data_IF_346323571628
#
_entry.id   IF_346323571628
#
_cell.length_a   1.000
_cell.length_b   1.000
_cell.length_c   1.000
_cell.angle_alpha   90.00
_cell.angle_beta   90.00
_cell.angle_gamma   90.00
#
_symmetry.space_group_name_H-M   'P 1'
#
loop_
_entity.id
_entity.type
_entity.pdbx_description
1 polymer ?
#
# COMPACT_ATOMS: atom_id res chain seq x y z
N UNK A 1 11.69 3.61 -40.95
CA UNK A 1 11.80 4.98 -40.13
C UNK A 1 11.05 5.93 -40.48
N UNK A 2 9.71 6.57 -39.15
CA UNK A 2 8.56 7.34 -39.36
C UNK A 2 8.89 8.48 -38.96
N UNK A 3 8.59 9.64 -40.16
CA UNK A 3 9.13 11.42 -39.40
C UNK A 3 7.68 11.53 -39.84
N UNK A 4 6.96 11.87 -38.96
CA UNK A 4 5.60 12.58 -38.47
C UNK A 4 5.64 13.01 -37.35
N UNK A 5 4.63 14.07 -37.13
CA UNK A 5 4.64 14.85 -35.64
C UNK A 5 2.79 13.72 -35.68
N UNK A 6 3.30 13.66 -33.72
CA UNK A 6 1.63 13.12 -33.07
C UNK A 6 1.58 14.74 -32.98
N UNK A 7 0.11 14.20 -32.17
CA UNK A 7 -0.59 15.74 -31.29
C UNK A 7 -0.91 14.99 -29.85
N UNK A 8 -0.82 14.34 -29.05
CA UNK A 8 -0.81 13.39 -28.09
C UNK A 8 -0.67 14.25 -27.25
N UNK A 9 -1.78 13.79 -26.46
CA UNK A 9 -2.34 14.05 -25.15
C UNK A 9 -2.31 13.21 -23.75
N UNK A 10 -0.69 13.51 -23.89
CA UNK A 10 -0.04 12.89 -22.97
C UNK A 10 -1.27 12.54 -21.09
N UNK A 11 -1.82 13.30 -20.72
CA UNK A 11 -2.55 13.27 -19.71
C UNK A 11 -3.83 12.51 -19.74
N UNK A 12 -4.34 12.49 -20.98
CA UNK A 12 -5.45 10.98 -21.31
C UNK A 12 -5.03 9.83 -22.08
N UNK A 13 -3.56 9.69 -21.91
CA UNK A 13 -2.66 9.06 -22.75
C UNK A 13 -2.15 7.78 -21.25
N UNK A 14 -2.05 8.70 -20.16
CA UNK A 14 -1.25 8.32 -18.89
C UNK A 14 -2.19 8.27 -17.95
N UNK A 15 -3.41 9.01 -17.78
CA UNK A 15 -4.26 8.76 -17.09
C UNK A 15 -5.49 8.46 -17.19
N UNK A 16 -6.43 7.33 -16.20
CA UNK A 16 -7.59 7.09 -16.27
C UNK A 16 -8.47 8.03 -15.30
N UNK A 17 -9.33 8.29 -15.94
CA UNK A 17 -10.53 9.97 -15.39
C UNK A 17 -10.28 9.06 -13.36
N UNK A 18 -11.33 7.98 -13.26
CA UNK A 18 -11.15 7.14 -12.14
C UNK A 18 -10.66 5.64 -12.14
N UNK A 19 -10.84 5.64 -10.66
CA UNK A 19 -9.68 4.05 -10.53
C UNK A 19 -10.81 3.71 -9.26
N UNK A 20 -10.63 2.83 -9.49
CA UNK A 20 -11.64 1.65 -8.24
C UNK A 20 -10.96 1.69 -6.99
N UNK A 21 -11.86 2.45 -5.52
CA UNK A 21 -11.30 2.10 -4.35
C UNK A 21 -12.49 1.65 -3.72
N UNK A 22 -12.02 0.04 -2.74
CA UNK A 22 -12.76 -0.43 -2.25
C UNK A 22 -12.18 -0.89 -0.60
N UNK A 23 -13.19 -0.49 0.20
CA UNK A 23 -12.95 -0.49 1.55
C UNK A 23 -13.73 -1.40 2.28
N UNK A 24 -13.60 -2.31 2.94
CA UNK A 24 -14.37 -2.92 3.97
C UNK A 24 -13.84 -3.31 5.31
N UNK A 25 -14.82 -2.87 5.76
CA UNK A 25 -14.38 -3.09 7.65
C UNK A 25 -15.67 -3.78 8.47
N UNK A 26 -15.24 -4.60 9.65
CA UNK A 26 -16.32 -5.75 10.40
C UNK A 26 -15.94 -5.58 11.28
N UNK A 27 -16.53 -4.93 12.62
CA UNK A 27 -16.30 -4.95 13.70
C UNK A 27 -17.15 -5.69 14.73
N UNK A 28 -16.47 -6.32 16.03
CA UNK A 28 -17.52 -7.22 16.54
C UNK A 28 -17.09 -6.50 18.12
N UNK A 29 -17.46 -6.17 19.01
CA UNK A 29 -17.39 -6.20 20.24
C UNK A 29 -18.51 -6.70 21.64
N UNK A 30 -18.01 -7.18 22.44
CA UNK A 30 -18.96 -7.49 23.53
C UNK A 30 -18.13 -7.85 24.73
N UNK A 31 -18.65 -8.69 25.66
CA UNK A 31 -18.21 -8.43 27.10
C UNK A 31 -19.19 -8.67 28.16
N UNK A 32 -18.44 -9.00 29.23
CA UNK A 32 -19.05 -8.80 30.41
C UNK A 32 -18.96 -8.57 31.57
N UNK A 33 -19.18 -9.29 32.92
CA UNK A 33 -18.78 -8.58 34.16
C UNK A 33 -16.83 -8.19 34.65
N UNK A 34 -16.34 -9.39 34.11
CA UNK A 34 -15.07 -9.96 34.05
C UNK A 34 -14.29 -9.29 32.63
N UNK A 35 -14.66 -9.04 31.55
CA UNK A 35 -13.94 -9.31 30.82
C UNK A 35 -14.69 -8.66 29.10
N UNK A 36 -13.66 -7.64 28.79
CA UNK A 36 -14.55 -7.30 26.95
C UNK A 36 -13.93 -7.29 26.12
N UNK A 37 -14.19 -7.31 25.14
CA UNK A 37 -13.63 -7.73 23.48
C UNK A 37 -14.08 -6.46 22.52
N UNK A 38 -12.86 -6.08 21.64
CA UNK A 38 -13.13 -5.49 20.78
C UNK A 38 -12.64 -5.86 19.69
N UNK A 39 -12.72 -6.53 18.00
CA UNK A 39 -12.01 -7.05 17.15
C UNK A 39 -12.70 -6.22 16.37
N UNK A 40 -11.62 -5.97 15.15
CA UNK A 40 -11.78 -4.92 14.15
C UNK A 40 -11.05 -5.90 12.93
N UNK A 41 -11.65 -6.02 11.66
CA UNK A 41 -11.21 -6.30 10.78
C UNK A 41 -11.19 -5.40 9.40
N UNK A 42 -10.11 -5.05 8.40
CA UNK A 42 -10.55 -3.75 7.37
C UNK A 42 -9.57 -4.77 6.04
N UNK A 43 -10.03 -4.26 5.30
CA UNK A 43 -9.57 -4.49 3.67
C UNK A 43 -10.25 -3.73 2.69
N UNK A 44 -8.48 -3.59 2.46
CA UNK A 44 -8.89 -2.33 1.67
C UNK A 44 -7.97 -2.88 0.12
N UNK A 45 -8.27 -2.53 -0.86
CA UNK A 45 -8.06 -2.55 -2.65
C UNK A 45 -8.15 -1.41 -3.27
N UNK A 46 -6.70 -1.19 -4.10
CA UNK A 46 -6.83 0.29 -4.62
C UNK A 46 -6.47 0.31 -5.85
N UNK A 47 -7.11 0.44 -7.37
CA UNK A 47 -6.26 0.51 -8.23
C UNK A 47 -5.54 1.30 -8.56
N UNK A 48 -4.71 1.58 -9.82
CA UNK A 48 -4.15 3.39 -10.14
C UNK A 48 -4.69 3.45 -10.74
N UNK A 49 -4.45 5.38 -10.67
CA UNK A 49 -5.08 6.12 -11.45
C UNK A 49 -3.92 6.13 -13.19
N UNK A 50 -2.56 5.22 -13.10
CA UNK A 50 -2.09 5.29 -14.33
C UNK A 50 -2.88 4.28 -15.03
N UNK A 51 -2.83 4.00 -16.26
CA UNK A 51 -3.59 3.38 -17.32
C UNK A 51 -2.41 2.17 -18.00
N UNK A 52 -1.18 2.44 -17.77
CA UNK A 52 0.10 1.50 -17.83
C UNK A 52 0.66 0.69 -16.67
N UNK A 53 0.80 -0.30 -17.07
CA UNK A 53 1.30 -1.06 -15.66
C UNK A 53 0.23 -1.62 -14.69
N UNK A 54 0.40 -2.70 -13.78
CA UNK A 54 -0.60 -3.28 -12.62
C UNK A 54 -0.52 -2.81 -11.84
N UNK A 55 -0.57 -1.56 -11.34
CA UNK A 55 0.11 -0.99 -10.00
C UNK A 55 -1.36 -1.32 -8.90
N UNK A 56 -1.08 -1.58 -8.14
CA UNK A 56 -2.41 -2.27 -7.08
C UNK A 56 -2.23 -1.88 -5.70
N UNK A 57 -2.53 -1.44 -4.80
CA UNK A 57 -2.70 -1.16 -3.75
C UNK A 57 -3.70 -2.49 -2.79
N UNK A 58 -3.18 -3.01 -1.83
CA UNK A 58 -4.04 -4.10 -1.12
C UNK A 58 -3.79 -3.93 0.44
N UNK A 59 -3.96 -3.71 1.42
CA UNK A 59 -4.14 -3.53 2.90
C UNK A 59 -5.22 -4.46 3.99
N UNK A 60 -4.61 -5.36 4.24
CA UNK A 60 -5.84 -6.19 5.32
C UNK A 60 -5.17 -5.66 7.09
N UNK A 61 -5.85 -5.50 7.72
CA UNK A 61 -5.62 -5.04 9.01
C UNK A 61 -6.56 -5.87 10.33
N UNK A 62 -5.70 -6.06 10.97
CA UNK A 62 -6.68 -6.68 12.68
C UNK A 62 -6.70 -6.13 13.76
N UNK A 63 -7.52 -5.78 14.20
CA UNK A 63 -7.27 -4.95 15.43
C UNK A 63 -8.03 -6.36 16.37
N UNK A 64 -7.20 -6.59 17.67
CA UNK A 64 -7.87 -7.18 19.19
C UNK A 64 -7.54 -6.13 20.34
N UNK A 65 -8.77 -5.86 20.84
CA UNK A 65 -8.79 -5.44 22.29
C UNK A 65 -9.23 -6.27 23.05
N UNK A 66 -8.50 -6.94 23.71
CA UNK A 66 -8.96 -7.53 25.29
C UNK A 66 -9.00 -7.26 26.19
N UNK A 67 -9.50 -6.64 27.48
CA UNK A 67 -9.20 -6.85 28.59
C UNK A 67 -10.28 -7.65 29.72
N UNK A 68 -9.29 -7.87 30.41
CA UNK A 68 -9.74 -8.94 31.60
C UNK A 68 -9.74 -8.58 33.62
N UNK A 69 -10.69 -8.43 33.87
CA UNK A 69 -10.44 -8.01 35.30
C UNK A 69 -10.49 -9.68 36.02
N UNK A 70 -9.51 -10.18 36.34
CA UNK A 70 -8.75 -11.11 36.92
C UNK A 70 -9.95 -11.22 38.45
N UNK A 71 -9.54 -10.18 39.20
CA UNK A 71 -9.89 -10.09 40.49
C UNK A 71 -9.95 -8.52 40.88
N UNK A 72 -10.57 -7.97 41.74
CA UNK A 72 -10.46 -6.41 42.57
C UNK A 72 -9.29 -5.98 42.17
N UNK A 73 -8.02 -6.48 42.02
CA UNK A 73 -6.85 -5.54 42.46
C UNK A 73 -5.89 -5.88 40.97
N UNK A 74 -6.38 -7.13 40.27
CA UNK A 74 -5.47 -7.56 39.09
C UNK A 74 -6.14 -7.26 37.87
N UNK A 75 -5.93 -6.05 36.85
CA UNK A 75 -6.48 -5.87 35.39
C UNK A 75 -5.64 -5.97 34.55
N UNK A 76 -5.91 -7.01 33.39
CA UNK A 76 -5.27 -7.41 32.59
C UNK A 76 -5.73 -6.85 30.94
N UNK A 77 -4.91 -6.63 29.84
CA UNK A 77 -5.37 -5.97 28.81
C UNK A 77 -4.69 -5.96 27.41
N UNK A 78 -4.51 -6.96 27.02
CA UNK A 78 -4.31 -7.12 25.45
C UNK A 78 -4.30 -5.89 24.20
N UNK A 79 -3.96 -5.43 23.51
CA UNK A 79 -4.00 -4.80 22.11
C UNK A 79 -2.98 -5.59 21.32
N UNK A 80 -3.75 -6.00 20.47
CA UNK A 80 -2.95 -6.63 18.93
C UNK A 80 -3.48 -5.86 17.74
N UNK A 81 -2.52 -5.62 17.33
CA UNK A 81 -2.64 -4.63 15.67
C UNK A 81 -1.32 -5.55 14.84
N UNK A 82 -2.48 -5.70 13.50
CA UNK A 82 -1.62 -6.49 12.21
C UNK A 82 -2.16 -6.31 11.18
N UNK A 83 -0.78 -5.49 10.59
CA UNK A 83 -0.91 -4.57 9.17
C UNK A 83 -0.24 -5.51 7.79
N UNK A 84 -1.29 -6.16 7.04
CA UNK A 84 -0.50 -6.67 5.84
C UNK A 84 -1.39 -5.69 4.86
N UNK A 85 0.28 -5.18 3.86
CA UNK A 85 0.19 -4.23 2.87
C UNK A 85 1.00 -5.35 1.92
N UNK A 86 0.28 -5.05 0.72
CA UNK A 86 0.63 -5.26 -0.65
C UNK A 86 0.90 -4.19 -1.84
N UNK A 87 1.72 -4.15 -2.14
CA UNK A 87 2.40 -2.92 -3.03
C UNK A 87 2.53 -3.52 -4.34
N UNK A 88 1.85 -3.84 -5.49
CA UNK A 88 2.39 -3.94 -6.66
C UNK A 88 2.82 -2.62 -7.42
N UNK A 89 3.87 -2.29 -7.58
CA UNK A 89 3.95 -0.98 -8.58
C UNK A 89 5.19 -1.03 -9.18
N UNK A 90 5.37 0.13 -10.02
CA UNK A 90 6.26 0.05 -11.46
C UNK A 90 7.90 -0.16 -10.97
N UNK A 91 8.21 -0.81 -11.67
CA UNK A 91 10.11 -0.72 -11.44
C UNK A 91 10.69 0.58 -11.56
N UNK A 92 10.81 1.04 -10.64
CA UNK A 92 10.95 2.83 -10.10
C UNK A 92 12.50 3.07 -10.57
N UNK A 93 13.17 2.44 -10.74
CA UNK A 93 14.92 2.51 -11.06
C UNK A 93 14.79 3.03 -12.19
N UNK A 94 13.76 3.30 -13.21
CA UNK A 94 13.51 3.93 -14.50
C UNK A 94 12.70 4.88 -14.70
N UNK A 95 11.72 5.67 -13.69
CA UNK A 95 11.06 6.81 -13.89
C UNK A 95 11.51 7.68 -12.27
N UNK A 96 12.64 8.11 -12.87
CA UNK A 96 12.28 9.56 -11.91
C UNK A 96 11.16 10.50 -12.11
N UNK A 97 10.78 10.21 -10.24
CA UNK A 97 9.55 11.10 -10.62
C UNK A 97 9.29 12.46 -11.27
N UNK A 98 10.18 13.18 -10.97
CA UNK A 98 10.08 14.69 -11.80
C UNK A 98 10.28 14.79 -12.89
N UNK A 99 10.68 13.68 -14.01
CA UNK A 99 10.23 13.55 -15.22
C UNK A 99 9.33 12.81 -16.05
N UNK A 100 8.26 12.46 -14.69
CA UNK A 100 7.29 11.71 -15.46
C UNK A 100 6.53 12.87 -15.68
N UNK A 101 6.07 13.80 -14.84
CA UNK A 101 4.94 14.56 -14.97
C UNK A 101 5.56 16.32 -16.36
N UNK A 102 6.68 16.42 -16.46
CA UNK A 102 6.88 17.75 -17.10
C UNK A 102 8.22 17.73 -18.18
N UNK A 103 8.87 16.85 -18.13
CA UNK A 103 10.10 17.08 -19.14
C UNK A 103 10.14 16.79 -19.84
N UNK A 104 9.87 15.30 -20.56
CA UNK A 104 10.02 14.78 -21.44
C UNK A 104 8.70 14.31 -22.43
N UNK A 105 7.67 14.60 -21.97
CA UNK A 105 6.36 14.19 -22.55
C UNK A 105 5.73 15.10 -23.33
N UNK A 106 6.26 15.23 -24.86
CA UNK A 106 5.68 16.44 -25.46
C UNK A 106 5.00 16.56 -26.77
N UNK A 107 3.91 17.00 -27.15
CA UNK A 107 2.46 16.80 -27.64
C UNK A 107 2.86 15.96 -29.05
N UNK A 108 3.77 16.75 -29.44
CA UNK A 108 4.24 16.38 -30.63
C UNK A 108 4.93 14.75 -30.78
N UNK A 109 5.20 14.41 -29.92
CA UNK A 109 5.09 12.86 -29.94
C UNK A 109 3.92 11.78 -29.78
N UNK A 110 4.08 10.86 -30.56
CA UNK A 110 3.13 9.81 -30.48
C UNK A 110 3.01 8.50 -29.48
N UNK A 111 2.42 8.21 -28.77
CA UNK A 111 2.21 7.08 -28.47
C UNK A 111 3.06 5.48 -28.51
N UNK A 112 2.73 5.30 -30.06
CA UNK A 112 3.03 4.58 -30.49
C UNK A 112 3.30 4.95 -31.84
N UNK A 113 4.22 3.77 -32.61
CA UNK A 113 3.73 3.74 -34.42
C UNK A 113 2.61 3.59 -35.16
N UNK A 114 2.11 3.54 -36.16
CA UNK A 114 1.24 3.01 -37.06
C UNK A 114 1.66 1.16 -37.03
N UNK A 115 2.66 1.01 -36.90
CA UNK A 115 2.75 -0.90 -36.98
C UNK A 115 2.61 -1.19 -35.44
N UNK A 116 2.43 -0.47 -34.48
CA UNK A 116 1.73 -0.77 -33.02
C UNK A 116 3.81 -0.72 -31.84
N UNK A 117 4.32 -0.56 -32.44
CA UNK A 117 5.63 -0.56 -31.63
C UNK A 117 5.47 0.56 -31.25
N UNK A 118 5.85 1.07 -29.70
CA UNK A 118 6.34 1.98 -28.72
C UNK A 118 7.25 3.16 -29.82
N UNK A 119 6.77 4.25 -29.73
CA UNK A 119 7.28 5.21 -30.28
C UNK A 119 8.46 5.70 -29.48
N UNK A 120 9.52 6.14 -29.85
CA UNK A 120 11.05 6.57 -29.28
C UNK A 120 11.49 7.32 -30.40
N UNK A 121 11.91 8.46 -29.97
CA UNK A 121 12.63 9.65 -30.40
C UNK A 121 13.82 10.38 -29.83
N UNK A 122 14.77 10.01 -30.51
CA UNK A 122 16.32 10.27 -29.55
C UNK A 122 16.46 9.98 -27.91
N UNK A 123 16.73 11.43 -27.39
CA UNK A 123 17.22 11.43 -25.58
C UNK A 123 15.14 11.08 -25.21
N UNK A 124 14.44 11.09 -26.02
CA UNK A 124 13.03 11.00 -25.16
C UNK A 124 12.73 9.85 -24.77
N UNK A 125 12.14 9.62 -23.51
CA UNK A 125 11.56 8.35 -22.98
C UNK A 125 9.99 8.37 -22.95
N UNK A 126 9.98 7.09 -23.80
CA UNK A 126 8.55 6.66 -23.84
C UNK A 126 7.60 5.87 -22.43
N UNK A 127 7.22 6.93 -21.75
CA UNK A 127 6.52 6.87 -20.21
C UNK A 127 5.61 5.83 -20.28
N UNK A 128 4.53 5.30 -21.39
CA UNK A 128 3.99 4.17 -21.63
C UNK A 128 4.38 3.01 -22.04
N UNK A 129 5.98 2.85 -22.26
CA UNK A 129 6.42 1.52 -22.88
C UNK A 129 6.77 1.05 -21.62
N UNK A 130 7.71 2.21 -20.69
CA UNK A 130 8.25 1.67 -19.01
C UNK A 130 7.27 1.21 -18.28
N UNK A 131 6.45 2.02 -18.74
CA UNK A 131 5.00 1.99 -17.28
C UNK A 131 4.60 -0.06 -17.94
N UNK A 132 4.44 0.18 -19.51
CA UNK A 132 3.70 -1.33 -19.19
C UNK A 132 5.02 -2.71 -19.23
N UNK A 133 6.23 -2.59 -20.22
CA UNK A 133 7.25 -3.52 -20.22
C UNK A 133 8.50 -3.60 -19.63
N UNK A 134 8.63 -1.81 -19.08
CA UNK A 134 9.91 -2.23 -17.60
C UNK A 134 9.98 -2.76 -16.47
N UNK A 135 8.73 -3.66 -16.45
CA UNK A 135 8.83 -4.51 -15.21
C UNK A 135 7.96 -4.01 -14.23
N UNK A 136 8.41 -4.72 -12.98
CA UNK A 136 7.31 -4.58 -11.83
C UNK A 136 8.24 -4.74 -10.39
N UNK A 137 7.94 -3.74 -9.84
CA UNK A 137 8.29 -4.09 -8.12
C UNK A 137 7.14 -4.62 -6.96
N UNK A 138 6.74 -5.66 -6.86
CA UNK A 138 6.12 -6.27 -5.17
C UNK A 138 6.85 -5.92 -4.12
N UNK A 139 6.22 -5.30 -3.37
CA UNK A 139 6.46 -5.01 -1.82
C UNK A 139 5.17 -5.36 -1.28
N UNK A 140 5.80 -6.23 -0.13
CA UNK A 140 4.70 -7.03 1.04
C UNK A 140 5.75 -6.72 2.06
N UNK A 141 4.70 -5.93 3.11
CA UNK A 141 4.95 -5.19 4.00
C UNK A 141 4.28 -6.13 5.52
N UNK A 142 4.71 -6.78 5.94
CA UNK A 142 4.17 -7.48 7.68
C UNK A 142 4.64 -6.23 9.13
N UNK A 143 3.64 -6.21 9.91
CA UNK A 143 3.39 -4.95 10.56
C UNK A 143 2.71 -5.50 12.01
N UNK A 144 3.21 -6.32 13.03
CA UNK A 144 2.71 -6.79 14.08
C UNK A 144 3.04 -5.93 15.23
N UNK A 145 1.96 -5.64 15.79
CA UNK A 145 2.44 -4.80 17.42
C UNK A 145 1.29 -6.04 18.25
N UNK A 146 1.99 -6.06 19.42
CA UNK A 146 1.19 -6.33 20.11
C UNK A 146 1.27 -6.15 21.56
N UNK A 147 0.56 -5.65 22.35
CA UNK A 147 0.93 -4.55 24.09
C UNK A 147 0.08 -5.27 24.79
N UNK A 148 0.46 -5.97 25.81
CA UNK A 148 0.33 -6.62 27.54
C UNK A 148 0.18 -5.38 28.05
N UNK A 149 -0.90 -4.95 29.18
CA UNK A 149 -0.90 -3.81 29.83
C UNK A 149 -1.28 -5.32 30.96
N UNK A 150 -0.22 -4.52 32.14
CA UNK A 150 -0.83 -4.67 33.36
C UNK A 150 -1.11 -3.63 34.64
N UNK A 151 -2.31 -3.72 35.12
CA UNK A 151 -2.41 -2.61 36.25
C UNK A 151 -2.97 -3.84 37.15
N UNK A 152 -2.26 -3.13 38.55
CA UNK A 152 -2.42 -3.98 39.62
C UNK A 152 -2.58 -2.37 40.78
N UNK A 153 -3.76 -3.40 41.73
CA UNK A 153 -4.18 -2.03 42.73
C UNK A 153 -4.21 -2.61 44.09
N UNK A 154 -3.23 -2.91 44.54
CA UNK A 154 -3.09 -4.20 45.66
C UNK A 154 -3.70 -3.52 47.33
N UNK A 155 -3.52 -2.10 47.15
CA UNK A 155 -4.00 -1.37 48.76
C UNK A 155 -4.67 -0.34 48.01
N UNK A 156 -6.01 0.01 48.94
CA UNK A 156 -6.46 1.48 48.34
C UNK A 156 -5.57 2.67 48.44
N UNK A 157 -5.65 3.59 47.08
CA UNK A 157 -4.87 4.39 46.92
C UNK A 157 -3.54 4.12 45.88
N UNK A 158 -3.11 2.73 45.82
CA UNK A 158 -1.58 2.44 45.39
C UNK A 158 -2.12 2.23 44.32
N UNK A 159 -1.53 2.45 42.69
CA UNK A 159 -1.73 1.64 41.55
C UNK A 159 -0.67 1.22 40.85
N UNK A 160 -0.10 0.17 40.50
CA UNK A 160 1.01 0.13 39.48
C UNK A 160 0.23 -0.49 37.91
N UNK A 161 1.42 0.37 37.35
CA UNK A 161 0.72 0.02 35.82
C UNK A 161 2.42 -0.54 35.13
N UNK A 162 1.57 -1.80 33.99
CA UNK A 162 3.17 -2.24 33.41
C UNK A 162 2.72 -2.33 32.03
N UNK A 163 3.65 -2.46 30.96
CA UNK A 163 3.29 -2.11 29.83
C UNK A 163 4.04 -3.08 29.09
N UNK A 164 4.12 -4.06 28.51
CA UNK A 164 5.05 -4.97 27.54
C UNK A 164 4.46 -4.81 26.67
N UNK A 165 5.62 -4.06 25.26
CA UNK A 165 5.48 -3.80 23.86
C UNK A 165 6.40 -5.15 22.94
N UNK A 166 5.24 -5.99 21.86
CA UNK A 166 6.36 -6.75 21.09
C UNK A 166 5.89 -5.80 19.66
N UNK A 167 6.84 -5.94 18.83
CA UNK A 167 7.06 -5.07 17.23
C UNK A 167 7.63 -6.30 16.55
N UNK A 168 6.85 -6.85 15.93
CA UNK A 168 7.80 -7.26 14.10
C UNK A 168 7.14 -7.04 13.21
N UNK A 169 8.08 -6.73 12.41
CA UNK A 169 7.89 -5.87 11.23
C UNK A 169 9.08 -7.01 10.18
N UNK A 170 8.31 -7.12 8.99
CA UNK A 170 8.79 -7.49 7.54
C UNK A 170 8.70 -7.08 6.06
N UNK A 171 9.69 -6.48 6.04
CA UNK A 171 9.28 -5.65 4.59
C UNK A 171 10.13 -6.85 3.11
N UNK A 172 9.51 -7.43 2.62
CA UNK A 172 9.91 -8.15 1.46
C UNK A 172 10.04 -7.24 0.13
N UNK A 173 10.68 -7.09 -1.01
CA UNK A 173 10.66 -6.36 -2.10
C UNK A 173 10.99 -7.47 -3.03
N UNK A 174 9.97 -7.80 -3.90
CA UNK A 174 10.93 -8.07 -5.66
C UNK A 174 10.39 -7.79 -6.42
N UNK A 175 11.78 -7.29 -7.12
CA UNK A 175 11.75 -6.61 -8.30
C UNK A 175 11.92 -7.70 -9.81
N UNK A 176 11.15 -7.17 -10.71
CA UNK A 176 11.02 -8.04 -11.99
C UNK A 176 11.69 -6.65 -13.07
N UNK A 177 12.72 -6.67 -13.59
CA UNK A 177 13.10 -6.15 -14.17
C UNK A 177 12.77 -6.72 -16.21
N UNK A 178 12.40 -6.15 -16.33
CA UNK A 178 12.03 -6.37 -18.52
C UNK A 178 13.35 -5.58 -19.15
N UNK A 179 13.56 -5.90 -20.00
CA UNK A 179 14.05 -5.38 -21.26
C UNK A 179 13.16 -5.27 -22.33
N UNK A 180 12.88 -4.49 -22.82
CA UNK A 180 12.36 -4.03 -24.19
C UNK A 180 12.91 -3.11 -25.03
N UNK A 181 12.94 -3.37 -26.30
CA UNK A 181 13.38 -2.93 -27.43
C UNK A 181 12.37 -1.83 -28.16
#
# INVERSE_FOLDING_TARGET
KYTYAGNTNWMKELYKKNYPVQKYNVNISGGGKKATYYTSLGYTDQGSLIRFGNEQFKKFNVMNNINYDVNDWLHLSMKTSFNRTKLRGLNQDNVHGDNFMGGDTRPIMPVKHPDGNWAGQGDFTNFPAILEDGGSRLTNKNDLWNTITMKLTPIKGMSINMDYTFNYYSENNKVHMKSFD
#
